data_IF_207325736597
#
_entry.id   IF_207325736597
#
_cell.length_a   1.000
_cell.length_b   1.000
_cell.length_c   1.000
_cell.angle_alpha   90.00
_cell.angle_beta   90.00
_cell.angle_gamma   90.00
#
_symmetry.space_group_name_H-M   'P 1'
#
loop_
_entity.id
_entity.type
_entity.pdbx_description
1 polymer ?
#
# COMPACT_ATOMS: atom_id res chain seq x y z
N UNK A 1 -2.57 14.65 -12.49
CA UNK A 1 -3.20 14.48 -14.46
C UNK A 1 -4.25 13.62 -13.92
N UNK A 2 -4.84 14.22 -15.28
CA UNK A 2 -6.84 13.89 -15.25
C UNK A 2 -6.69 13.29 -16.86
N UNK A 3 -6.95 12.22 -17.19
CA UNK A 3 -6.84 12.23 -18.54
C UNK A 3 -7.99 10.71 -18.64
N UNK A 4 -8.24 10.47 -19.88
CA UNK A 4 -9.32 9.91 -20.52
C UNK A 4 -8.44 8.51 -21.18
N UNK A 5 -8.60 8.10 -22.74
CA UNK A 5 -8.34 7.88 -23.26
C UNK A 5 -6.57 7.86 -24.04
N UNK A 6 -6.13 9.36 -23.80
CA UNK A 6 -4.93 9.51 -24.01
C UNK A 6 -4.26 9.31 -23.16
N UNK A 7 -4.49 9.10 -21.97
CA UNK A 7 -3.42 8.83 -20.81
C UNK A 7 -3.42 6.79 -20.75
N UNK A 8 -4.29 6.10 -21.56
CA UNK A 8 -3.72 4.69 -21.98
C UNK A 8 -3.05 4.35 -22.51
N UNK A 9 -2.67 5.91 -24.29
CA UNK A 9 -1.63 5.71 -25.02
C UNK A 9 0.09 5.95 -24.38
N UNK A 10 -0.01 6.86 -23.18
CA UNK A 10 0.83 6.98 -22.92
C UNK A 10 1.56 6.51 -22.02
N UNK A 11 1.02 5.49 -21.36
CA UNK A 11 1.13 4.25 -20.68
C UNK A 11 1.51 2.94 -21.58
N UNK A 12 0.48 2.95 -23.04
CA UNK A 12 1.42 2.00 -23.52
C UNK A 12 3.05 2.49 -24.37
N UNK A 13 3.10 3.40 -24.32
CA UNK A 13 4.42 4.13 -25.50
C UNK A 13 5.32 4.01 -24.04
N UNK A 14 5.02 3.59 -22.72
CA UNK A 14 6.26 3.46 -21.81
C UNK A 14 6.48 5.16 -20.85
N UNK A 15 5.82 6.32 -21.00
CA UNK A 15 5.47 6.85 -19.98
C UNK A 15 4.80 7.10 -19.05
N UNK A 16 5.60 6.42 -18.25
CA UNK A 16 4.86 6.40 -16.47
C UNK A 16 5.56 7.52 -15.56
N UNK A 17 5.35 8.91 -15.29
CA UNK A 17 5.97 9.58 -14.76
C UNK A 17 4.69 9.58 -13.28
N UNK A 18 4.22 8.83 -13.04
CA UNK A 18 3.02 9.01 -11.88
C UNK A 18 3.56 7.88 -10.59
N UNK A 19 3.40 7.64 -10.14
CA UNK A 19 3.26 7.03 -8.82
C UNK A 19 2.45 6.38 -7.98
N UNK A 20 1.30 6.75 -8.71
CA UNK A 20 -0.29 6.13 -7.88
C UNK A 20 -1.58 6.63 -8.86
N UNK A 21 -1.65 5.29 -9.69
CA UNK A 21 -2.98 5.20 -10.69
C UNK A 21 -4.50 4.85 -9.55
N UNK A 22 -5.32 5.91 -10.25
CA UNK A 22 -7.10 6.42 -9.88
C UNK A 22 -7.53 6.18 -10.92
N UNK A 23 -8.17 4.72 -10.59
CA UNK A 23 -9.40 4.90 -12.00
C UNK A 23 -10.67 4.60 -11.54
N UNK A 24 -11.58 5.21 -12.08
CA UNK A 24 -13.18 4.48 -12.01
C UNK A 24 -13.15 3.41 -12.62
N UNK A 25 -14.08 2.54 -11.80
CA UNK A 25 -14.81 0.89 -12.69
C UNK A 25 -14.68 0.82 -14.24
N UNK A 26 -15.83 1.56 -14.70
CA UNK A 26 -15.42 1.63 -16.18
C UNK A 26 -14.61 1.52 -17.12
N UNK A 27 -13.09 2.08 -16.39
CA UNK A 27 -12.11 2.30 -16.90
C UNK A 27 -11.29 1.53 -16.58
N UNK A 28 -11.60 0.39 -15.52
CA UNK A 28 -10.33 -0.77 -15.00
C UNK A 28 -10.60 -1.80 -16.75
N UNK A 29 -11.43 -1.90 -17.27
CA UNK A 29 -11.29 -3.21 -18.03
C UNK A 29 -10.47 -2.62 -19.40
N UNK A 30 -10.44 -1.39 -19.73
CA UNK A 30 -9.48 -0.61 -20.64
C UNK A 30 -8.15 -0.72 -19.58
N UNK A 31 -7.39 -0.58 -18.61
CA UNK A 31 -6.39 -0.39 -18.43
C UNK A 31 -6.09 -2.26 -17.55
N UNK A 32 -6.94 -2.80 -17.92
CA UNK A 32 -6.59 -4.64 -17.32
C UNK A 32 -5.63 -5.02 -18.84
N UNK A 33 -5.96 -4.27 -20.19
CA UNK A 33 -5.22 -4.83 -20.75
C UNK A 33 -3.72 -4.39 -20.73
N UNK A 34 -3.34 -3.48 -20.26
CA UNK A 34 -2.27 -2.75 -19.63
C UNK A 34 -1.33 -3.34 -18.57
N UNK A 35 -2.59 -4.33 -17.83
CA UNK A 35 -1.51 -5.17 -16.83
C UNK A 35 -0.21 -5.97 -16.78
N UNK A 36 0.54 -6.07 -18.38
CA UNK A 36 1.47 -6.20 -18.40
C UNK A 36 2.87 -5.44 -17.81
N UNK A 37 2.31 -4.16 -18.26
CA UNK A 37 3.44 -2.96 -18.34
C UNK A 37 3.07 -2.49 -16.69
N UNK A 38 1.84 -2.03 -15.78
CA UNK A 38 1.47 -1.84 -15.00
C UNK A 38 1.72 -2.63 -13.58
N UNK A 39 1.38 -4.02 -14.06
CA UNK A 39 1.79 -5.19 -12.93
C UNK A 39 3.21 -5.30 -12.25
N UNK A 40 3.91 -5.21 -13.01
CA UNK A 40 5.44 -5.48 -12.81
C UNK A 40 6.13 -4.39 -11.83
N UNK A 41 5.39 -3.50 -12.00
CA UNK A 41 5.51 -1.84 -11.34
C UNK A 41 4.77 -1.01 -10.25
N UNK A 42 3.93 -2.40 -10.10
CA UNK A 42 2.98 -2.57 -8.96
C UNK A 42 2.01 -1.13 -8.91
N UNK A 43 1.62 -0.73 -10.17
CA UNK A 43 1.43 0.44 -10.40
C UNK A 43 -0.35 -0.13 -10.56
N UNK A 44 -0.45 -1.09 -10.83
CA UNK A 44 -1.90 -1.69 -11.45
C UNK A 44 -3.28 -1.29 -10.22
N UNK A 45 -4.24 -0.48 -10.62
CA UNK A 45 -5.44 -0.04 -9.55
C UNK A 45 -5.91 -1.80 -9.18
N UNK A 46 -6.48 -1.52 -8.04
CA UNK A 46 -6.99 -2.60 -7.14
C UNK A 46 -8.23 -2.23 -6.18
N UNK A 47 -9.49 -2.47 -6.99
CA UNK A 47 -10.53 -2.34 -5.85
C UNK A 47 -10.65 -2.35 -4.09
N UNK A 48 -9.85 -3.64 -3.88
CA UNK A 48 -9.83 -3.44 -2.49
C UNK A 48 -8.76 -2.56 -1.76
N UNK A 49 -7.76 -1.56 -2.16
CA UNK A 49 -6.62 -0.95 -2.16
C UNK A 49 -7.84 0.82 -2.41
N UNK A 50 -8.96 1.00 -2.71
CA UNK A 50 -9.74 1.98 -3.44
C UNK A 50 -9.17 2.71 -3.98
N UNK A 51 -7.94 2.11 -5.44
CA UNK A 51 -7.71 2.56 -5.67
C UNK A 51 -8.82 2.87 -7.51
N UNK A 52 -9.76 1.84 -7.21
CA UNK A 52 -10.52 2.00 -8.16
C UNK A 52 -12.25 2.26 -7.29
N UNK A 53 -12.48 3.68 -7.58
CA UNK A 53 -14.07 4.28 -7.25
C UNK A 53 -14.36 5.02 -7.81
N UNK A 54 -15.85 5.40 -7.79
CA UNK A 54 -16.12 6.54 -8.43
C UNK A 54 -15.79 7.89 -7.72
N UNK A 55 -15.74 7.86 -6.88
CA UNK A 55 -15.58 9.16 -5.76
C UNK A 55 -13.70 9.52 -6.12
N UNK A 56 -13.75 9.51 -7.28
CA UNK A 56 -12.27 10.33 -7.97
C UNK A 56 -11.61 11.08 -6.66
N UNK A 57 -12.23 12.10 -5.96
CA UNK A 57 -11.71 13.52 -5.43
C UNK A 57 -11.32 12.87 -4.14
N UNK A 58 -12.42 11.92 -3.12
CA UNK A 58 -11.64 11.53 -2.48
C UNK A 58 -10.62 10.60 -2.04
N UNK A 59 -10.14 9.51 -3.35
CA UNK A 59 -9.66 9.01 -3.21
C UNK A 59 -8.09 9.79 -3.67
N UNK A 60 -8.32 10.52 -4.10
CA UNK A 60 -6.99 11.66 -4.33
C UNK A 60 -6.66 12.11 -3.17
N UNK A 61 -7.07 12.50 -2.31
CA UNK A 61 -6.95 13.53 -0.59
C UNK A 61 -6.88 12.63 -0.14
N UNK A 62 -6.89 10.78 0.11
CA UNK A 62 -6.77 9.52 0.52
C UNK A 62 -5.02 9.55 0.31
N UNK A 63 -5.02 9.26 -0.81
CA UNK A 63 -3.72 9.48 -1.92
C UNK A 63 -2.39 10.29 -1.49
N UNK A 64 -2.54 11.57 -1.42
CA UNK A 64 -2.11 12.53 -1.03
C UNK A 64 -1.78 12.24 0.35
N UNK A 65 -2.42 12.11 0.91
CA UNK A 65 -2.15 11.82 3.25
C UNK A 65 -1.60 11.14 3.02
N UNK A 66 -0.77 10.53 2.12
CA UNK A 66 0.18 9.05 2.47
C UNK A 66 -0.13 7.70 2.62
N UNK A 67 -1.27 7.31 2.11
CA UNK A 67 -2.05 6.09 2.18
C UNK A 67 -0.81 5.09 1.87
N UNK A 68 -0.24 3.97 2.48
CA UNK A 68 0.64 2.90 2.38
C UNK A 68 -0.59 1.94 1.94
N UNK A 69 0.13 1.17 0.86
CA UNK A 69 -0.47 -0.59 0.90
C UNK A 69 0.50 -1.10 1.88
N UNK A 70 -0.57 -2.08 2.38
CA UNK A 70 0.47 -3.27 3.45
C UNK A 70 0.28 -4.20 2.33
N UNK A 71 0.73 -5.46 2.12
CA UNK A 71 1.07 -6.55 1.09
C UNK A 71 2.26 -7.22 1.70
N UNK A 72 1.36 -8.28 1.79
CA UNK A 72 2.34 -9.89 2.29
C UNK A 72 3.49 -10.40 1.21
N UNK A 73 4.58 -10.81 1.39
CA UNK A 73 4.89 -11.47 0.46
C UNK A 73 4.69 -13.48 0.21
N UNK A 74 5.54 -14.08 -0.51
CA UNK A 74 5.24 -15.02 -0.56
C UNK A 74 5.39 -16.34 0.74
N UNK A 75 6.18 -15.82 1.62
CA UNK A 75 6.99 -16.56 3.09
C UNK A 75 6.27 -15.69 4.12
N UNK A 76 5.19 -15.07 3.74
CA UNK A 76 4.00 -14.20 4.92
C UNK A 76 4.86 -12.71 5.63
N UNK A 77 6.09 -12.95 4.79
CA UNK A 77 6.97 -11.24 5.04
C UNK A 77 6.20 -9.87 4.76
N UNK A 78 5.41 -8.73 5.91
CA UNK A 78 5.48 -7.82 5.27
C UNK A 78 6.72 -6.50 5.71
N UNK A 79 6.76 -5.83 4.34
CA UNK A 79 8.01 -4.77 4.71
C UNK A 79 6.91 -3.27 4.24
N UNK A 80 7.00 -2.66 5.12
CA UNK A 80 6.52 -1.39 5.49
C UNK A 80 6.71 -0.29 5.89
N UNK A 81 7.36 0.98 5.12
CA UNK A 81 7.82 2.09 5.54
C UNK A 81 6.50 2.80 6.60
N UNK A 82 7.64 3.32 7.80
CA UNK A 82 7.23 3.78 8.81
C UNK A 82 6.93 5.58 8.68
N UNK A 83 7.85 5.66 7.71
CA UNK A 83 7.91 6.95 7.84
C UNK A 83 9.63 7.85 7.61
N UNK A 84 9.94 8.84 7.37
CA UNK A 84 11.24 9.37 6.84
C UNK A 84 12.26 9.69 8.15
N UNK A 85 13.26 10.05 8.52
CA UNK A 85 13.92 10.43 9.42
C UNK A 85 13.46 11.64 9.97
N UNK A 86 12.70 12.55 9.09
CA UNK A 86 12.27 13.86 9.80
C UNK A 86 11.23 13.55 10.26
N UNK A 87 10.44 12.75 10.46
CA UNK A 87 9.25 12.59 10.92
C UNK A 87 9.85 12.55 12.94
N UNK A 88 9.07 13.14 13.99
CA UNK A 88 9.18 12.85 15.21
C UNK A 88 8.50 11.89 16.07
N UNK A 89 9.31 11.08 17.22
CA UNK A 89 9.00 9.72 17.51
C UNK A 89 7.56 9.58 17.76
N UNK A 90 6.75 10.43 18.06
CA UNK A 90 5.05 10.32 18.59
C UNK A 90 4.62 9.86 17.18
N UNK A 91 4.95 10.41 16.06
CA UNK A 91 4.38 10.24 14.50
C UNK A 91 4.46 9.00 14.02
N UNK A 92 5.96 8.30 14.53
CA UNK A 92 6.54 6.85 13.90
C UNK A 92 6.15 6.08 14.90
N UNK A 93 5.40 5.84 16.20
CA UNK A 93 4.78 5.12 16.89
C UNK A 93 3.09 5.50 16.36
N UNK A 94 2.72 6.64 16.32
CA UNK A 94 1.14 6.45 15.98
C UNK A 94 1.06 5.71 14.07
N UNK A 95 2.13 5.83 13.79
CA UNK A 95 2.15 5.04 12.55
C UNK A 95 2.44 3.31 12.52
N UNK A 96 3.71 3.00 13.32
CA UNK A 96 3.70 1.69 13.70
C UNK A 96 2.30 1.01 14.24
N UNK A 97 1.39 1.70 15.50
CA UNK A 97 0.47 1.24 15.85
C UNK A 97 -0.65 1.17 14.86
N UNK A 98 -1.17 1.95 14.50
CA UNK A 98 -1.92 1.93 12.70
C UNK A 98 -1.48 1.11 12.41
N UNK A 99 -0.58 0.17 12.07
CA UNK A 99 -0.09 -0.81 11.42
C UNK A 99 -0.46 -1.96 11.97
N UNK A 100 -0.05 -2.28 13.19
CA UNK A 100 -0.55 -3.33 14.24
C UNK A 100 -2.00 -3.61 14.28
N UNK A 101 -2.95 -2.58 14.35
CA UNK A 101 -4.51 -2.63 14.36
C UNK A 101 -5.34 -3.05 13.22
N UNK A 102 -4.42 -2.35 12.00
CA UNK A 102 -5.03 -2.92 10.46
C UNK A 102 -4.62 -4.33 10.36
N UNK A 103 -3.25 -5.10 11.08
CA UNK A 103 -3.07 -6.16 11.03
C UNK A 103 -4.08 -7.57 11.64
N UNK A 104 -4.20 -6.78 12.84
CA UNK A 104 -5.35 -6.82 13.73
C UNK A 104 -6.57 -6.97 13.49
N UNK A 105 -7.19 -6.25 12.72
CA UNK A 105 -8.27 -6.19 12.03
C UNK A 105 -8.29 -7.50 10.77
N UNK A 106 -7.51 -7.05 10.32
CA UNK A 106 -7.75 -8.57 9.25
C UNK A 106 -7.61 -9.64 9.95
N UNK A 107 -6.53 -10.00 10.75
CA UNK A 107 -7.09 -11.07 11.54
C UNK A 107 -8.32 -11.51 11.95
N UNK A 108 -9.14 -10.52 12.58
CA UNK A 108 -10.53 -10.85 12.96
C UNK A 108 -11.80 -11.49 11.67
N UNK A 109 -11.21 -11.15 10.01
CA UNK A 109 -11.51 -11.18 9.34
C UNK A 109 -11.41 -12.32 8.80
N UNK A 110 -10.60 -12.88 8.90
CA UNK A 110 -9.65 -14.12 8.06
C UNK A 110 -9.56 -15.08 9.03
N UNK A 111 -10.29 -15.05 10.20
CA UNK A 111 -10.46 -16.74 11.45
C UNK A 111 -8.66 -17.22 10.93
N UNK A 112 -7.70 -16.52 11.19
CA UNK A 112 -6.14 -17.31 11.48
C UNK A 112 -6.35 -17.42 12.70
N UNK A 113 -6.00 -18.45 12.76
CA UNK A 113 -5.61 -19.59 14.01
C UNK A 113 -4.18 -19.24 14.92
N UNK A 114 -4.38 -18.54 16.09
CA UNK A 114 -3.02 -18.54 16.42
C UNK A 114 -2.52 -17.05 16.22
N UNK A 115 -1.13 -16.68 16.62
CA UNK A 115 -0.45 -15.58 16.25
C UNK A 115 -0.02 -15.33 15.14
N UNK A 116 -0.44 -14.19 14.76
CA UNK A 116 -0.31 -13.21 13.10
C UNK A 116 0.84 -13.04 13.18
N UNK A 117 1.68 -12.39 14.01
CA UNK A 117 2.79 -11.79 14.14
C UNK A 117 3.92 -12.44 15.02
N UNK A 118 4.82 -13.11 14.22
CA UNK A 118 5.63 -13.81 15.20
C UNK A 118 6.93 -13.06 15.23
N UNK A 119 6.94 -11.83 14.77
CA UNK A 119 8.64 -11.12 15.01
C UNK A 119 7.91 -9.97 13.89
N UNK A 120 8.64 -8.62 14.74
CA UNK A 120 8.90 -7.61 14.47
C UNK A 120 9.83 -6.95 14.03
N UNK A 121 10.99 -6.42 13.02
CA UNK A 121 11.68 -5.81 13.26
C UNK A 121 11.48 -4.16 12.99
N UNK A 122 12.55 -3.08 13.38
CA UNK A 122 12.42 -1.90 12.80
C UNK A 122 13.87 -1.89 12.01
N UNK A 123 14.42 -1.51 11.33
CA UNK A 123 15.43 -0.61 10.34
C UNK A 123 15.67 0.56 9.90
N UNK A 124 16.18 1.41 9.61
CA UNK A 124 16.68 2.06 8.82
C UNK A 124 17.28 1.67 7.75
N UNK A 125 16.94 2.27 6.46
CA UNK A 125 17.68 1.64 4.92
C UNK A 125 18.85 1.31 4.54
N UNK A 126 19.99 2.06 5.63
CA UNK A 126 21.29 1.58 6.03
C UNK A 126 21.92 1.40 7.04
N UNK A 127 20.68 1.14 8.12
CA UNK A 127 21.20 0.66 9.69
C UNK A 127 20.94 -0.64 9.90
N UNK A 128 21.27 -0.99 11.25
CA UNK A 128 21.23 -1.96 11.92
C UNK A 128 19.70 -2.47 11.68
N UNK A 129 19.34 -3.72 12.01
CA UNK A 129 18.17 -4.31 12.77
C UNK A 129 17.37 -4.35 13.91
N UNK A 130 16.94 -3.91 14.84
CA UNK A 130 16.38 -4.37 15.64
C UNK A 130 14.79 -5.15 16.18
N UNK A 131 15.05 -5.82 16.76
CA UNK A 131 13.42 -6.59 17.18
C UNK A 131 13.13 -6.44 18.18
N UNK A 132 11.85 -5.74 17.80
CA UNK A 132 10.05 -5.41 18.59
C UNK A 132 10.10 -6.51 19.52
N UNK A 133 10.35 -5.98 20.75
CA UNK A 133 9.17 -6.83 21.50
C UNK A 133 7.67 -6.32 21.19
N UNK A 134 6.49 -7.41 20.84
CA UNK A 134 5.44 -7.00 20.85
C UNK A 134 5.12 -7.79 22.45
N UNK A 135 3.99 -6.82 22.64
CA UNK A 135 3.23 -6.89 23.79
C UNK A 135 2.91 -8.47 23.81
N UNK A 136 2.02 -8.90 25.28
CA UNK A 136 1.23 -10.49 25.17
C UNK A 136 0.37 -10.40 24.38
N UNK A 137 -0.66 -9.58 23.97
CA UNK A 137 -1.53 -9.42 23.35
C UNK A 137 -1.74 -9.59 21.86
N UNK A 138 -0.67 -10.17 20.99
CA UNK A 138 -0.22 -10.01 19.82
C UNK A 138 -0.42 -11.54 19.14
#
# INVERSE_FOLDING_TARGET
>A
MVGGDDFIEKIKNGEINFEKLICTPGMMVKLSKLGKVLGPKGLMPNPKLGSVTPDVKKAISEAKSGQAEIRNDKDGNIGVSLGKKSFSDDKLIKNFNAIIETLEKEKSNNTVKGDLIKSAFITSTMGVSYKVKLGKNF
#
